data_IF_658362508362
#
_entry.id   IF_658362508362
#
_cell.length_a   1.000
_cell.length_b   1.000
_cell.length_c   1.000
_cell.angle_alpha   90.00
_cell.angle_beta   90.00
_cell.angle_gamma   90.00
#
_symmetry.space_group_name_H-M   'P 1'
#
loop_
_entity.id
_entity.type
_entity.pdbx_description
1 polymer ?
#
# COMPACT_ATOMS: atom_id res chain seq x y z
N UNK A 1 -21.08 11.91 -18.23
CA UNK A 1 -20.12 12.18 -18.00
C UNK A 1 -19.47 10.46 -17.94
N UNK A 2 -18.25 10.01 -18.58
CA UNK A 2 -17.94 8.08 -18.34
C UNK A 2 -16.99 8.04 -17.15
N UNK A 3 -17.17 7.32 -16.45
CA UNK A 3 -16.34 7.59 -15.03
C UNK A 3 -15.84 6.04 -15.32
N UNK A 4 -15.08 5.54 -14.80
CA UNK A 4 -14.53 3.97 -14.48
C UNK A 4 -13.86 3.75 -12.81
N UNK A 5 -14.09 2.93 -12.86
CA UNK A 5 -14.03 2.75 -10.93
C UNK A 5 -12.86 0.99 -11.34
N UNK A 6 -11.74 0.34 -10.61
CA UNK A 6 -11.02 -0.82 -11.34
C UNK A 6 -10.15 -0.99 -9.73
N UNK A 7 -10.93 -2.26 -9.36
CA UNK A 7 -10.59 -2.60 -7.61
C UNK A 7 -9.68 -3.45 -8.12
N UNK A 8 -7.92 -3.81 -7.59
CA UNK A 8 -7.55 -4.70 -7.77
C UNK A 8 -7.45 -5.40 -6.41
N UNK A 9 -7.91 -6.94 -6.48
CA UNK A 9 -7.76 -7.97 -5.71
C UNK A 9 -6.83 -8.87 -5.61
N UNK A 10 -6.35 -9.47 -4.56
CA UNK A 10 -5.57 -10.85 -4.94
C UNK A 10 -5.92 -12.01 -5.77
N UNK A 11 -7.73 -12.32 -5.35
CA UNK A 11 -8.31 -13.36 -6.62
C UNK A 11 -8.39 -12.83 -8.01
N UNK A 12 -9.27 -11.48 -7.87
CA UNK A 12 -10.14 -11.51 -9.14
C UNK A 12 -10.18 -9.73 -8.97
N UNK A 13 -9.57 -8.90 -10.20
CA UNK A 13 -9.78 -7.46 -10.30
C UNK A 13 -11.51 -7.25 -11.38
N UNK A 14 -11.87 -6.04 -10.11
CA UNK A 14 -13.40 -6.20 -10.58
C UNK A 14 -13.25 -4.77 -11.20
N UNK A 15 -13.83 -4.64 -12.22
CA UNK A 15 -13.96 -3.07 -12.92
C UNK A 15 -15.87 -2.45 -12.86
N UNK A 16 -16.03 -1.49 -12.80
CA UNK A 16 -17.15 -0.83 -12.70
C UNK A 16 -17.31 0.54 -14.26
N UNK A 17 -18.08 0.53 -15.01
CA UNK A 17 -18.30 1.69 -15.45
C UNK A 17 -19.44 2.52 -15.18
N UNK A 18 -19.25 4.07 -14.75
CA UNK A 18 -20.90 4.31 -14.82
C UNK A 18 -20.85 5.67 -15.55
N UNK A 19 -21.45 6.08 -16.53
CA UNK A 19 -22.31 7.80 -16.95
C UNK A 19 -23.77 7.81 -16.35
N UNK A 20 -24.26 8.86 -17.46
CA UNK A 20 -25.33 9.56 -17.07
C UNK A 20 -26.50 8.15 -17.58
N UNK A 21 -26.05 7.22 -18.23
CA UNK A 21 -27.27 6.43 -18.92
C UNK A 21 -27.18 4.88 -18.66
N UNK A 22 -26.19 4.14 -18.45
CA UNK A 22 -25.91 3.23 -18.27
C UNK A 22 -24.21 2.59 -16.45
N UNK A 23 -25.00 1.74 -16.40
CA UNK A 23 -23.69 1.41 -15.47
C UNK A 23 -23.61 0.14 -15.73
N UNK A 24 -22.18 -0.83 -15.75
CA UNK A 24 -22.00 -1.78 -16.54
C UNK A 24 -20.58 -2.13 -15.91
N UNK A 25 -20.39 -4.08 -15.35
CA UNK A 25 -19.67 -4.77 -14.57
C UNK A 25 -18.72 -5.24 -15.64
N UNK A 26 -17.31 -5.46 -15.04
CA UNK A 26 -16.21 -6.75 -15.83
C UNK A 26 -15.49 -7.03 -14.75
N UNK A 27 -15.70 -8.39 -14.45
CA UNK A 27 -14.83 -9.33 -13.49
C UNK A 27 -13.66 -9.89 -13.86
N UNK A 28 -12.59 -10.16 -13.93
CA UNK A 28 -11.46 -11.04 -14.46
C UNK A 28 -10.44 -11.28 -12.99
N UNK A 29 -9.78 -12.82 -13.24
CA UNK A 29 -9.15 -13.29 -12.42
C UNK A 29 -7.39 -12.18 -12.38
N UNK A 30 -7.36 -12.15 -11.03
CA UNK A 30 -6.21 -11.41 -11.36
C UNK A 30 -4.73 -11.62 -11.62
N UNK A 31 -3.59 -10.92 -11.94
CA UNK A 31 -2.74 -11.57 -12.15
C UNK A 31 -1.73 -10.98 -11.43
N UNK A 32 -1.60 -11.98 -10.27
CA UNK A 32 -0.47 -11.35 -8.87
C UNK A 32 1.05 -11.39 -9.15
N UNK A 33 1.49 -11.73 -10.43
CA UNK A 33 2.93 -11.84 -11.06
C UNK A 33 2.85 -9.94 -11.79
N UNK A 34 1.97 -9.58 -12.30
CA UNK A 34 2.17 -7.84 -12.68
C UNK A 34 0.58 -7.44 -12.37
N UNK A 35 -0.17 -6.99 -11.37
CA UNK A 35 -1.40 -6.73 -10.98
C UNK A 35 -1.94 -5.74 -12.50
N UNK A 36 -0.98 -4.90 -12.51
CA UNK A 36 -1.54 -3.65 -14.22
C UNK A 36 -1.98 -5.25 -15.32
N UNK A 37 -1.95 -6.12 -15.44
CA UNK A 37 -2.25 -6.41 -16.37
C UNK A 37 -3.38 -7.00 -16.31
N UNK A 38 -3.98 -7.66 -15.60
CA UNK A 38 -5.68 -7.90 -15.30
C UNK A 38 -6.31 -6.32 -15.61
N UNK A 39 -5.97 -5.49 -14.65
CA UNK A 39 -6.72 -3.96 -15.18
C UNK A 39 -6.87 -3.65 -16.28
N UNK A 40 -5.97 -3.51 -16.73
CA UNK A 40 -5.69 -2.93 -18.59
C UNK A 40 -6.48 -3.87 -19.60
N UNK A 41 -6.30 -5.14 -19.26
CA UNK A 41 -7.12 -6.42 -19.80
C UNK A 41 -8.55 -5.84 -19.77
N UNK A 42 -8.87 -5.78 -18.52
CA UNK A 42 -10.45 -5.61 -18.35
C UNK A 42 -10.88 -4.21 -18.63
N UNK A 43 -10.20 -3.23 -18.61
CA UNK A 43 -10.81 -1.89 -19.20
C UNK A 43 -10.75 -2.18 -20.84
N UNK A 44 -9.79 -2.73 -21.20
CA UNK A 44 -10.34 -3.04 -22.63
C UNK A 44 -11.39 -3.65 -23.23
N UNK A 45 -11.39 -4.44 -22.66
CA UNK A 45 -13.00 -5.48 -22.69
C UNK A 45 -13.98 -5.04 -22.09
N UNK A 46 -14.06 -4.29 -21.18
CA UNK A 46 -15.12 -3.36 -20.84
C UNK A 46 -15.79 -2.15 -21.49
N UNK A 47 -14.65 -1.37 -21.87
CA UNK A 47 -14.84 -0.69 -22.79
C UNK A 47 -15.14 -0.92 -24.31
N UNK A 48 -14.52 -2.20 -24.88
CA UNK A 48 -15.06 -2.47 -25.89
C UNK A 48 -16.57 -3.22 -26.03
N UNK A 49 -17.13 -3.83 -24.82
CA UNK A 49 -18.53 -3.81 -24.59
C UNK A 49 -19.35 -3.36 -24.88
N UNK A 50 -19.29 -1.80 -24.68
CA UNK A 50 -19.29 -0.71 -24.10
C UNK A 50 -20.14 0.15 -25.21
N UNK A 51 -18.58 0.00 -26.46
CA UNK A 51 -18.62 0.60 -27.42
C UNK A 51 -18.13 2.23 -27.19
N UNK A 52 -17.27 1.79 -25.71
CA UNK A 52 -16.49 3.10 -25.42
C UNK A 52 -15.32 3.39 -26.12
N UNK A 53 -14.88 4.45 -26.64
CA UNK A 53 -13.68 5.14 -26.99
C UNK A 53 -12.99 5.31 -25.39
N UNK A 54 -11.22 5.15 -25.53
CA UNK A 54 -10.49 5.21 -24.47
C UNK A 54 -10.56 6.87 -24.14
N UNK A 55 -10.80 7.68 -25.37
CA UNK A 55 -10.65 8.68 -24.76
C UNK A 55 -12.04 9.40 -24.31
N UNK A 56 -12.73 8.99 -24.28
CA UNK A 56 -13.94 9.66 -23.74
C UNK A 56 -14.04 8.91 -21.67
N UNK A 57 -13.36 8.26 -21.28
CA UNK A 57 -13.03 7.78 -20.00
C UNK A 57 -12.56 9.52 -19.20
N UNK A 58 -13.68 10.02 -18.72
CA UNK A 58 -13.24 11.36 -17.94
C UNK A 58 -12.58 11.14 -16.82
N UNK A 59 -12.84 10.23 -16.10
CA UNK A 59 -12.12 9.42 -14.66
C UNK A 59 -11.89 8.26 -14.45
N UNK A 60 -10.97 7.78 -14.34
CA UNK A 60 -9.98 6.47 -13.43
C UNK A 60 -10.06 6.68 -12.12
N UNK A 61 -10.68 5.89 -11.26
CA UNK A 61 -10.33 5.56 -9.85
C UNK A 61 -9.79 4.09 -9.96
N UNK A 62 -8.73 3.89 -9.39
CA UNK A 62 -7.69 2.71 -9.24
C UNK A 62 -7.28 2.68 -8.15
N UNK A 63 -8.11 1.34 -7.61
CA UNK A 63 -8.16 0.45 -6.05
C UNK A 63 -7.15 -0.72 -6.11
N UNK A 64 -6.55 -0.49 -5.41
CA UNK A 64 -5.90 -2.43 -5.05
C UNK A 64 -5.62 -2.47 -3.61
N UNK A 65 -5.66 -3.68 -3.41
CA UNK A 65 -5.15 -4.50 -2.17
C UNK A 65 -4.08 -4.95 -1.70
N UNK A 66 -3.31 -4.81 -2.91
CA UNK A 66 -1.66 -4.88 -3.23
C UNK A 66 -0.77 -4.47 -1.85
N UNK A 67 -0.53 -3.51 -1.85
CA UNK A 67 -0.39 -2.88 -0.73
C UNK A 67 -0.36 -3.47 0.06
N UNK A 68 -1.55 -3.77 0.70
CA UNK A 68 -1.96 -3.87 2.14
C UNK A 68 -1.67 -5.48 2.07
N UNK A 69 -1.79 -6.60 1.65
CA UNK A 69 -1.48 -7.45 1.32
C UNK A 69 0.25 -7.65 1.33
N UNK A 70 0.96 -6.77 0.86
CA UNK A 70 2.20 -7.11 0.79
C UNK A 70 2.55 -6.43 2.65
N UNK A 71 2.09 -5.99 3.19
CA UNK A 71 2.53 -5.45 4.55
C UNK A 71 2.20 -6.97 5.47
N UNK A 72 1.13 -7.12 5.04
CA UNK A 72 0.37 -8.14 6.21
C UNK A 72 1.33 -9.97 5.88
N UNK A 73 1.30 -9.84 4.48
CA UNK A 73 2.41 -11.29 3.87
C UNK A 73 3.66 -10.95 4.30
N UNK A 74 4.14 -9.45 4.73
CA UNK A 74 5.54 -9.34 4.92
C UNK A 74 5.88 -9.55 3.43
N UNK A 75 5.67 -9.89 2.68
CA UNK A 75 6.30 -9.56 1.01
C UNK A 75 6.99 -8.50 0.26
N UNK A 76 7.24 -7.66 1.02
CA UNK A 76 8.31 -6.59 0.99
C UNK A 76 9.03 -6.51 0.20
N UNK A 77 10.15 -5.55 -0.36
CA UNK A 77 11.59 -5.68 -0.65
C UNK A 77 12.54 -5.60 0.41
N UNK A 78 13.13 -6.49 0.61
CA UNK A 78 14.26 -6.19 1.58
C UNK A 78 14.83 -4.72 1.70
N UNK A 79 14.35 -4.60 2.95
CA UNK A 79 14.84 -3.02 3.12
C UNK A 79 15.65 -3.23 4.42
N UNK A 80 16.78 -1.89 4.38
CA UNK A 80 17.19 -1.03 5.31
C UNK A 80 16.71 -0.08 6.00
N UNK A 81 16.78 0.05 7.23
CA UNK A 81 16.45 1.44 8.31
C UNK A 81 17.80 2.25 8.39
N UNK A 82 17.89 3.62 8.24
CA UNK A 82 19.18 4.34 8.88
C UNK A 82 18.24 5.25 9.75
N UNK A 83 18.74 5.23 11.04
CA UNK A 83 18.13 6.16 12.06
C UNK A 83 19.29 7.12 12.78
N UNK A 84 19.18 7.91 13.34
CA UNK A 84 20.06 9.03 14.33
C UNK A 84 20.91 8.08 15.08
N UNK A 85 21.77 8.17 15.59
CA UNK A 85 23.06 7.37 16.63
C UNK A 85 21.59 7.40 17.61
N UNK A 86 21.66 6.39 18.39
CA UNK A 86 20.67 6.40 19.64
C UNK A 86 19.18 6.26 19.24
N UNK A 87 18.83 5.78 18.01
CA UNK A 87 17.65 5.61 17.79
C UNK A 87 17.10 4.16 16.68
N UNK A 88 18.28 3.16 16.78
CA UNK A 88 18.33 2.13 16.07
C UNK A 88 16.89 1.28 16.15
N UNK A 89 16.73 1.66 17.66
CA UNK A 89 15.21 0.63 18.31
C UNK A 89 14.11 0.91 17.87
N UNK A 90 14.01 2.13 17.53
CA UNK A 90 12.11 2.88 17.40
C UNK A 90 11.75 2.14 16.70
N UNK A 91 11.87 1.17 15.86
CA UNK A 91 10.65 -0.01 15.49
C UNK A 91 10.59 -1.02 16.33
N UNK A 92 11.36 -1.23 17.18
CA UNK A 92 11.33 -2.26 18.25
C UNK A 92 10.17 -1.53 19.97
N UNK A 93 10.56 -0.32 19.70
CA UNK A 93 10.03 0.42 21.17
C UNK A 93 8.71 0.57 20.71
N UNK A 94 8.37 0.62 19.49
CA UNK A 94 6.74 1.03 18.88
C UNK A 94 6.18 1.90 19.53
N UNK A 95 7.06 2.88 20.19
CA UNK A 95 5.92 3.51 21.38
C UNK A 95 5.19 3.05 22.32
N UNK A 96 5.39 1.72 22.89
CA UNK A 96 4.84 0.92 23.19
C UNK A 96 3.34 1.10 22.90
N UNK A 97 2.76 1.12 21.83
CA UNK A 97 1.75 1.12 21.11
C UNK A 97 1.40 -0.49 21.40
N UNK A 98 0.29 -0.22 21.64
CA UNK A 98 -1.07 -1.67 22.06
C UNK A 98 -1.94 -1.20 21.27
N UNK A 99 -2.62 -2.74 20.89
CA UNK A 99 -4.00 -2.53 20.43
C UNK A 99 -5.20 -2.26 21.88
N UNK A 100 -6.43 -1.50 21.57
CA UNK A 100 -6.78 -1.35 23.07
C UNK A 100 -7.68 -2.56 23.75
N UNK A 101 -7.93 -4.00 22.91
CA UNK A 101 -7.94 -4.99 23.64
C UNK A 101 -7.36 -5.51 24.58
N UNK A 102 -5.68 -4.82 24.16
CA UNK A 102 -4.69 -5.85 24.52
C UNK A 102 -4.20 -4.74 25.91
N UNK A 103 -4.67 -4.23 25.92
CA UNK A 103 -3.96 -2.66 27.19
C UNK A 103 -3.78 -3.22 28.85
N UNK A 104 -4.44 -4.11 28.84
CA UNK A 104 -4.21 -5.00 30.42
C UNK A 104 -3.33 -6.67 29.99
N UNK A 105 -3.33 -6.73 28.83
CA UNK A 105 -2.70 -7.79 28.84
C UNK A 105 -0.71 -7.74 29.03
N UNK A 106 -0.41 -8.87 29.70
CA UNK A 106 1.02 -8.65 30.14
C UNK A 106 1.38 -9.85 29.44
N UNK A 107 1.44 -10.34 28.98
CA UNK A 107 1.37 -11.50 27.91
C UNK A 107 1.37 -10.98 26.42
N UNK A 108 0.84 -10.13 25.97
CA UNK A 108 1.01 -9.69 24.95
C UNK A 108 2.67 -9.79 23.80
N UNK A 109 2.18 -10.17 23.19
CA UNK A 109 3.52 -10.25 22.02
C UNK A 109 2.92 -9.61 20.75
N UNK A 110 3.80 -8.12 20.82
CA UNK A 110 4.09 -7.24 19.64
C UNK A 110 4.59 -8.00 18.48
N UNK A 111 3.87 -7.55 17.02
CA UNK A 111 4.06 -8.24 15.84
C UNK A 111 5.36 -8.09 15.66
N UNK A 112 6.40 -8.81 14.89
CA UNK A 112 7.56 -8.14 14.48
C UNK A 112 7.98 -7.11 14.00
N UNK A 113 8.72 -6.18 13.87
CA UNK A 113 8.97 -5.21 12.95
C UNK A 113 9.25 -5.69 11.63
N UNK A 114 9.10 -4.62 10.85
CA UNK A 114 9.03 -4.72 9.41
C UNK A 114 10.59 -4.82 9.07
N UNK A 115 11.55 -4.02 9.31
CA UNK A 115 12.89 -4.48 9.35
C UNK A 115 13.42 -4.71 10.58
N UNK A 116 14.35 -6.04 10.00
CA UNK A 116 14.66 -6.87 11.43
C UNK A 116 16.16 -5.92 11.96
N UNK A 117 16.74 -6.36 12.92
CA UNK A 117 17.90 -5.30 13.97
C UNK A 117 18.85 -5.04 12.87
N UNK A 118 19.19 -6.77 12.51
CA UNK A 118 20.66 -6.22 11.66
C UNK A 118 20.39 -5.61 10.16
N UNK A 119 19.36 -5.17 9.74
CA UNK A 119 19.56 -4.35 8.84
C UNK A 119 19.09 -2.48 8.70
N UNK A 120 19.15 -2.20 10.71
CA UNK A 120 19.26 -0.90 11.04
C UNK A 120 20.23 -0.48 11.38
N UNK A 121 20.88 0.33 10.53
CA UNK A 121 21.69 1.18 10.67
C UNK A 121 21.39 3.02 11.54
N UNK A 122 23.14 3.44 11.98
CA UNK A 122 23.01 4.86 12.75
C UNK A 122 23.73 5.32 11.90
N UNK A 123 23.70 6.67 12.21
CA UNK A 123 24.38 7.78 11.26
C UNK A 123 24.58 8.82 12.44
N UNK A 124 25.58 9.06 12.60
CA UNK A 124 26.12 9.98 13.69
C UNK A 124 26.05 12.02 13.33
N UNK A 125 24.43 12.42 13.31
CA UNK A 125 24.17 13.29 13.00
C UNK A 125 23.04 13.96 14.45
N UNK A 126 22.47 15.04 14.58
CA UNK A 126 21.48 15.89 15.36
C UNK A 126 20.98 16.83 14.92
N UNK A 127 19.62 16.91 14.82
CA UNK A 127 19.05 18.10 14.60
C UNK A 127 18.20 18.60 15.46
N UNK A 128 17.90 19.69 16.36
CA UNK A 128 17.05 19.78 17.52
C UNK A 128 15.76 20.12 17.05
N UNK A 129 14.39 20.37 17.36
CA UNK A 129 12.84 20.48 17.92
C UNK A 129 13.02 21.91 17.26
N UNK A 130 13.75 22.97 16.98
CA UNK A 130 14.08 24.04 15.96
C UNK A 130 14.27 23.63 14.57
N UNK A 131 15.00 22.66 14.02
CA UNK A 131 15.43 22.75 12.91
C UNK A 131 16.63 23.18 13.06
N UNK A 132 17.54 23.50 14.37
CA UNK A 132 18.87 23.96 14.12
C UNK A 132 20.02 22.38 14.36
N UNK A 133 20.85 22.76 13.28
CA UNK A 133 22.28 21.21 13.54
C UNK A 133 22.62 21.43 15.06
N UNK A 134 22.05 20.51 15.63
CA UNK A 134 23.35 20.63 17.32
C UNK A 134 24.46 19.42 16.81
N UNK A 135 24.67 18.64 15.96
CA UNK A 135 26.09 17.92 15.26
C UNK A 135 25.67 17.60 13.89
N UNK A 136 26.81 17.41 13.05
CA UNK A 136 26.53 17.37 11.20
C UNK A 136 26.57 16.15 11.42
N UNK A 137 26.54 15.80 10.05
CA UNK A 137 26.44 14.72 9.62
C UNK A 137 27.72 14.07 9.20
#
# INVERSE_FOLDING_TARGET
MTKVGIDIGGTFTDLILIDEKRTATYKLPSTPDNPGRAALEGLAVLLAREGIAPSAVAMLAHGTTVATNTVIQRKGAKTALITTRGFRDVLEIARLGRPPEAIYDIQYETAPPLVPRHLRFEVSERVNYRGEVASPL
#
